data_IF_603239726069
#
_entry.id   IF_603239726069
#
_cell.length_a   1.000
_cell.length_b   1.000
_cell.length_c   1.000
_cell.angle_alpha   90.00
_cell.angle_beta   90.00
_cell.angle_gamma   90.00
#
_symmetry.space_group_name_H-M   'P 1'
#
loop_
_entity.id
_entity.type
_entity.pdbx_description
1 polymer ?
#
# COMPACT_ATOMS: atom_id res chain seq x y z
N UNK A 1 -1.90 -50.22 -5.42
CA UNK A 1 -2.71 -49.07 -4.97
C UNK A 1 -1.82 -48.20 -3.91
N UNK A 2 -0.82 -48.09 -3.86
CA UNK A 2 -0.19 -47.32 -3.38
C UNK A 2 0.54 -46.18 -4.35
N UNK A 3 0.19 -45.94 -5.70
CA UNK A 3 0.82 -44.95 -6.36
C UNK A 3 -0.49 -44.12 -6.13
N UNK A 4 -1.91 -44.05 -6.24
CA UNK A 4 -3.19 -43.21 -5.62
C UNK A 4 -2.98 -42.68 -4.34
N UNK A 5 -2.08 -43.22 -3.23
CA UNK A 5 -2.04 -42.50 -1.81
C UNK A 5 -0.97 -41.55 -1.99
N UNK A 6 0.04 -42.28 -2.80
CA UNK A 6 1.01 -40.88 -3.16
C UNK A 6 0.90 -39.68 -3.79
N UNK A 7 -0.22 -40.17 -4.61
CA UNK A 7 -0.52 -38.92 -5.59
C UNK A 7 -1.58 -37.79 -5.14
N UNK A 8 -2.35 -38.51 -3.77
CA UNK A 8 -3.31 -37.86 -3.33
C UNK A 8 -2.59 -37.47 -2.26
N UNK A 9 -1.71 -37.70 -1.51
CA UNK A 9 -0.76 -37.04 -0.66
C UNK A 9 -0.21 -35.91 -0.97
N UNK A 10 0.43 -36.10 -2.15
CA UNK A 10 1.21 -34.66 -2.96
C UNK A 10 0.29 -33.38 -2.93
N UNK A 11 -1.29 -33.85 -3.91
CA UNK A 11 -2.79 -33.23 -4.31
C UNK A 11 -2.68 -32.05 -3.04
N UNK A 12 -2.88 -33.11 -1.48
CA UNK A 12 -3.12 -32.66 -0.65
C UNK A 12 -2.30 -31.26 0.03
N UNK A 13 -0.80 -31.55 0.09
CA UNK A 13 0.44 -31.08 0.40
C UNK A 13 0.41 -29.68 -0.31
N UNK A 14 0.39 -30.10 -1.90
CA UNK A 14 0.12 -28.98 -2.70
C UNK A 14 -1.09 -27.75 -2.64
N UNK A 15 -2.06 -28.07 -2.16
CA UNK A 15 -3.17 -27.27 -2.00
C UNK A 15 -2.75 -26.72 -0.27
N UNK A 16 -2.38 -27.50 0.54
CA UNK A 16 -2.38 -27.19 1.41
C UNK A 16 -1.15 -25.50 1.60
N UNK A 17 -0.22 -26.04 1.02
CA UNK A 17 0.94 -24.64 0.51
C UNK A 17 0.63 -23.54 -0.09
N UNK A 18 -0.41 -23.97 -0.64
CA UNK A 18 -1.37 -22.45 -1.84
C UNK A 18 -1.97 -22.25 -0.52
N UNK A 19 -2.94 -22.76 0.21
CA UNK A 19 -3.57 -21.89 1.23
C UNK A 19 -3.12 -21.22 1.89
N UNK A 20 -1.65 -22.02 2.64
CA UNK A 20 -0.79 -20.77 3.51
C UNK A 20 -0.48 -19.91 2.33
N UNK A 21 0.12 -19.79 1.28
CA UNK A 21 0.40 -18.37 0.51
C UNK A 21 -0.49 -17.33 0.37
N UNK A 22 -2.24 -17.89 0.47
CA UNK A 22 -3.18 -17.29 0.26
C UNK A 22 -3.45 -16.72 1.68
N UNK A 23 -3.92 -17.15 2.90
CA UNK A 23 -3.48 -16.53 3.84
C UNK A 23 -2.39 -15.35 3.85
N UNK A 24 -1.03 -15.24 3.71
CA UNK A 24 -0.05 -14.39 3.47
C UNK A 24 -0.37 -13.31 3.13
N UNK A 25 -1.37 -13.72 1.82
CA UNK A 25 -1.65 -12.55 0.57
C UNK A 25 -2.93 -11.80 1.32
N UNK A 26 -3.85 -12.57 1.86
CA UNK A 26 -5.01 -11.62 2.69
C UNK A 26 -4.17 -11.26 3.42
N UNK A 27 -3.62 -11.56 4.53
CA UNK A 27 -2.55 -10.59 5.87
C UNK A 27 -2.32 -9.62 5.34
N UNK A 28 -1.28 -9.42 3.94
CA UNK A 28 -0.61 -8.57 3.48
C UNK A 28 -1.45 -7.59 2.30
N UNK A 29 -2.53 -7.96 1.99
CA UNK A 29 -3.13 -6.62 1.55
C UNK A 29 -4.26 -6.04 2.16
N UNK A 30 -5.06 -6.82 3.53
CA UNK A 30 -5.56 -6.43 4.43
C UNK A 30 -4.49 -5.05 5.47
N UNK A 31 -3.30 -5.75 5.76
CA UNK A 31 -2.45 -4.29 5.84
C UNK A 31 -1.85 -3.29 5.03
N UNK A 32 -1.76 -3.60 3.68
CA UNK A 32 -1.81 -2.59 2.88
C UNK A 32 -3.14 -1.21 2.97
N UNK A 33 -4.09 -2.02 3.14
CA UNK A 33 -5.84 -1.18 2.95
C UNK A 33 -5.67 -0.57 4.38
N UNK A 34 -4.89 -1.03 5.43
CA UNK A 34 -4.81 -0.12 6.62
C UNK A 34 -4.10 0.84 6.50
N UNK A 35 -3.24 0.50 5.81
CA UNK A 35 -2.04 2.17 5.41
C UNK A 35 -2.50 2.66 4.45
N UNK A 36 -3.53 2.45 3.85
CA UNK A 36 -4.28 3.29 2.83
C UNK A 36 -5.23 4.18 3.32
N UNK A 37 -5.98 3.52 4.50
CA UNK A 37 -7.04 3.85 5.26
C UNK A 37 -6.71 5.20 6.15
N UNK A 38 -5.31 5.01 7.04
CA UNK A 38 -4.57 5.95 7.89
C UNK A 38 -4.67 7.47 6.67
N UNK A 39 -4.28 7.10 5.26
CA UNK A 39 -4.13 7.83 4.15
C UNK A 39 -5.87 8.80 3.53
N UNK A 40 -6.34 7.80 3.62
CA UNK A 40 -7.91 7.79 3.08
C UNK A 40 -8.67 9.12 4.03
N UNK A 41 -8.36 8.77 5.37
CA UNK A 41 -9.36 9.51 6.56
C UNK A 41 -8.68 10.80 6.60
N UNK A 42 -7.84 11.44 5.68
CA UNK A 42 -7.24 12.32 5.92
C UNK A 42 -7.59 13.05 4.18
N UNK A 43 -6.98 12.14 3.31
CA UNK A 43 -8.19 12.69 1.68
C UNK A 43 -9.35 13.13 1.74
N UNK A 44 -10.48 12.69 3.29
CA UNK A 44 -11.71 13.39 2.96
C UNK A 44 -11.57 14.36 3.06
N UNK A 45 -10.60 15.75 3.48
CA UNK A 45 -10.83 17.08 3.08
C UNK A 45 -9.94 17.45 1.43
N UNK A 46 -9.12 16.82 0.76
CA UNK A 46 -8.57 17.23 -0.60
C UNK A 46 -9.24 16.41 -1.65
N UNK A 47 -9.94 16.67 -2.36
CA UNK A 47 -10.57 15.82 -3.91
C UNK A 47 -9.40 15.58 -4.68
N UNK A 48 -8.62 14.02 -4.41
CA UNK A 48 -7.64 13.74 -5.08
C UNK A 48 -8.02 12.44 -5.90
N UNK A 49 -9.33 12.27 -6.77
CA UNK A 49 -10.30 11.38 -7.12
C UNK A 49 -10.02 10.27 -8.16
N UNK A 50 -8.57 10.50 -8.17
CA UNK A 50 -8.53 9.27 -9.54
C UNK A 50 -7.57 8.66 -9.34
N UNK A 51 -6.25 8.54 -8.50
CA UNK A 51 -5.02 7.80 -8.43
C UNK A 51 -5.76 6.74 -6.90
N UNK A 52 -5.69 7.52 -5.96
CA UNK A 52 -6.04 7.12 -4.56
C UNK A 52 -7.66 5.33 -4.93
N UNK A 53 -8.29 5.76 -6.34
CA UNK A 53 -9.31 4.84 -6.49
C UNK A 53 -9.14 3.75 -7.01
N UNK A 54 -8.17 3.78 -8.24
CA UNK A 54 -7.71 2.38 -8.62
C UNK A 54 -6.69 1.52 -8.09
N UNK A 55 -5.70 2.42 -6.82
CA UNK A 55 -5.47 0.92 -5.82
C UNK A 55 -6.00 0.56 -4.42
N UNK A 56 -6.80 1.33 -4.12
CA UNK A 56 -8.20 0.72 -3.71
C UNK A 56 -8.93 -0.61 -4.62
N UNK A 57 -9.18 -0.28 -5.32
CA UNK A 57 -9.74 -1.67 -6.52
C UNK A 57 -8.73 -2.79 -6.54
N UNK A 58 -7.50 -2.05 -6.54
CA UNK A 58 -6.91 -3.47 -7.03
C UNK A 58 -6.43 -4.13 -5.98
N UNK A 59 -6.00 -3.48 -4.40
CA UNK A 59 -6.00 -3.95 -3.12
C UNK A 59 -7.50 -4.83 -3.08
N UNK A 60 -8.65 -4.96 -3.17
CA UNK A 60 -10.24 -5.35 -3.04
C UNK A 60 -9.93 -6.50 -3.90
N UNK A 61 -9.84 -6.57 -5.05
CA UNK A 61 -9.75 -7.32 -5.91
C UNK A 61 -8.23 -8.48 -5.38
N UNK A 62 -7.19 -8.40 -4.91
CA UNK A 62 -6.29 -9.08 -4.21
C UNK A 62 -6.88 -9.76 -2.98
N UNK A 63 -7.13 -9.16 -1.97
CA UNK A 63 -7.99 -9.64 -0.79
C UNK A 63 -9.12 -10.78 -1.59
N UNK A 64 -9.67 -10.07 -2.70
CA UNK A 64 -11.03 -11.24 -2.51
C UNK A 64 -10.87 -12.36 -3.30
N UNK A 65 -9.37 -12.20 -4.59
CA UNK A 65 -8.88 -13.46 -5.01
C UNK A 65 -8.41 -14.56 -3.46
N UNK A 66 -7.68 -13.50 -3.20
CA UNK A 66 -7.34 -14.57 -1.40
C UNK A 66 -8.34 -15.57 -0.66
N UNK A 67 -9.70 -14.87 -0.73
CA UNK A 67 -10.32 -15.17 0.06
C UNK A 67 -11.12 -16.69 -0.66
N UNK A 68 -11.11 -16.64 -2.13
CA UNK A 68 -11.50 -17.50 -2.98
C UNK A 68 -10.62 -18.35 -2.87
N UNK A 69 -9.34 -18.23 -2.97
CA UNK A 69 -8.35 -19.57 -3.23
C UNK A 69 -8.58 -20.14 -1.38
N UNK A 70 -8.37 -19.37 -0.46
CA UNK A 70 -8.82 -20.20 0.95
C UNK A 70 -10.38 -21.14 0.74
N UNK A 71 -11.43 -20.36 0.21
CA UNK A 71 -12.81 -21.76 0.07
C UNK A 71 -12.17 -22.81 -0.37
N UNK A 72 -11.93 -22.21 -1.99
CA UNK A 72 -11.68 -23.80 -3.06
C UNK A 72 -10.02 -24.51 -1.62
N UNK A 73 -9.53 -24.57 -1.13
CA UNK A 73 -8.62 -24.98 -0.41
C UNK A 73 -9.44 -25.99 0.37
N UNK A 74 -10.54 -25.79 1.18
CA UNK A 74 -11.45 -26.62 1.68
C UNK A 74 -12.11 -27.27 1.05
N UNK A 75 -12.71 -26.76 -0.20
CA UNK A 75 -13.38 -27.84 -1.30
C UNK A 75 -12.46 -28.89 -1.77
N UNK A 76 -11.27 -28.70 -1.88
CA UNK A 76 -9.96 -29.42 -2.69
C UNK A 76 -9.69 -30.62 -1.53
N UNK A 77 -9.49 -30.40 -0.40
CA UNK A 77 -9.05 -31.37 0.50
C UNK A 77 -10.54 -32.42 0.58
N UNK A 78 -11.90 -31.57 0.53
CA UNK A 78 -13.09 -32.58 1.19
C UNK A 78 -13.40 -33.09 -0.19
N UNK A 79 -13.04 -33.02 -1.41
CA UNK A 79 -13.15 -33.32 -2.48
C UNK A 79 -12.32 -34.63 -2.57
N UNK A 80 -10.93 -34.53 -2.47
CA UNK A 80 -10.15 -35.69 -2.26
C UNK A 80 -10.29 -37.12 -1.06
N UNK A 81 -11.11 -36.29 0.00
CA UNK A 81 -11.06 -37.29 0.72
C UNK A 81 -12.56 -37.81 0.18
N UNK A 82 -13.68 -37.20 -0.12
CA UNK A 82 -15.07 -37.97 -0.45
C UNK A 82 -14.59 -38.65 -1.99
N UNK A 83 -13.25 -39.13 -2.74
CA UNK A 83 -13.57 -39.60 -3.98
C UNK A 83 -14.18 -39.30 -4.72
N UNK A 84 -14.69 -37.80 -4.93
CA UNK A 84 -15.79 -37.43 -5.81
C UNK A 84 -14.95 -37.41 -7.05
N UNK A 85 -14.71 -38.02 -8.11
CA UNK A 85 -14.05 -37.69 -9.61
C UNK A 85 -14.48 -36.12 -10.48
N UNK A 86 -15.65 -36.13 -10.86
CA UNK A 86 -16.23 -35.12 -11.15
C UNK A 86 -15.67 -33.38 -10.59
N UNK A 87 -15.83 -33.68 -9.05
CA UNK A 87 -15.77 -32.68 -8.36
C UNK A 87 -14.76 -32.02 -7.95
N UNK A 88 -13.62 -33.44 -8.49
CA UNK A 88 -12.46 -32.47 -8.22
C UNK A 88 -11.80 -32.20 -9.31
N UNK A 89 -11.99 -32.81 -10.22
CA UNK A 89 -11.89 -31.88 -11.96
C UNK A 89 -12.32 -30.53 -11.88
N UNK A 90 -13.27 -30.21 -11.49
CA UNK A 90 -13.77 -28.77 -11.41
C UNK A 90 -13.25 -28.11 -10.58
N UNK A 91 -13.15 -28.55 -9.51
CA UNK A 91 -12.03 -27.83 -8.21
C UNK A 91 -10.87 -27.14 -8.73
N UNK A 92 -10.24 -28.45 -9.61
CA UNK A 92 -8.73 -28.04 -10.28
C UNK A 92 -8.76 -27.28 -11.15
N UNK A 93 -9.74 -26.99 -12.17
CA UNK A 93 -9.82 -26.06 -13.63
C UNK A 93 -10.24 -24.87 -12.97
N UNK A 94 -10.95 -24.48 -11.37
CA UNK A 94 -10.97 -23.27 -10.97
C UNK A 94 -9.84 -23.32 -10.37
N UNK A 95 -9.17 -23.72 -10.16
CA UNK A 95 -7.80 -23.62 -9.28
C UNK A 95 -6.62 -22.70 -10.43
N UNK A 96 -6.77 -23.43 -11.50
CA UNK A 96 -5.88 -23.18 -12.29
C UNK A 96 -6.19 -21.91 -12.94
N UNK A 97 -7.46 -21.50 -12.96
CA UNK A 97 -7.95 -20.09 -13.22
C UNK A 97 -7.49 -19.07 -12.62
N UNK A 98 -7.88 -19.65 -11.09
CA UNK A 98 -6.98 -18.24 -9.78
C UNK A 98 -5.83 -18.28 -9.89
N UNK A 99 -5.26 -19.60 -10.32
CA UNK A 99 -3.33 -19.37 -10.22
C UNK A 99 -3.05 -18.13 -11.51
N UNK A 100 -3.85 -18.38 -12.24
CA UNK A 100 -3.35 -17.67 -13.65
C UNK A 100 -3.54 -16.15 -13.67
N UNK A 101 -4.81 -16.04 -12.56
CA UNK A 101 -5.18 -14.42 -11.87
C UNK A 101 -3.85 -13.90 -11.04
N UNK A 102 -3.62 -14.90 -10.03
CA UNK A 102 -2.73 -14.14 -9.51
C UNK A 102 -1.14 -14.04 -10.07
N UNK A 103 -0.62 -14.59 -10.83
CA UNK A 103 0.14 -14.26 -11.91
C UNK A 103 0.72 -13.20 -12.45
N UNK A 104 -1.01 -12.98 -12.73
CA UNK A 104 -1.41 -11.63 -13.64
C UNK A 104 -1.34 -10.44 -12.90
N UNK A 105 -1.66 -10.39 -11.20
CA UNK A 105 -1.28 -9.33 -10.68
C UNK A 105 -0.05 -9.41 -9.82
N UNK A 106 0.50 -10.32 -9.78
CA UNK A 106 1.67 -9.99 -9.55
C UNK A 106 3.19 -9.76 -10.62
N UNK A 107 2.75 -9.71 -12.18
CA UNK A 107 3.03 -8.94 -13.07
C UNK A 107 2.60 -7.48 -12.98
N UNK A 108 1.94 -8.17 -12.53
CA UNK A 108 1.25 -5.71 -11.99
C UNK A 108 1.84 -5.20 -11.76
N UNK A 109 2.18 -5.67 -9.91
CA UNK A 109 2.49 -5.56 -8.66
C UNK A 109 4.45 -4.76 -9.38
N UNK A 110 5.20 -5.93 -10.27
CA UNK A 110 6.07 -6.08 -10.34
C UNK A 110 6.46 -4.63 -11.32
N UNK A 111 5.27 -4.61 -12.72
CA UNK A 111 5.00 -3.05 -13.25
C UNK A 111 5.42 -1.99 -12.28
N UNK A 112 4.13 -1.94 -11.10
CA UNK A 112 4.18 -0.57 -10.47
C UNK A 112 5.63 -0.72 -9.92
N UNK A 113 6.24 -1.41 -9.20
CA UNK A 113 7.71 -1.15 -8.15
C UNK A 113 8.99 -0.97 -9.40
N UNK A 114 8.96 -1.65 -10.58
CA UNK A 114 9.68 -0.70 -11.47
C UNK A 114 9.58 0.08 -12.52
N UNK A 115 8.37 0.41 -12.97
CA UNK A 115 8.36 1.65 -13.69
C UNK A 115 7.66 2.71 -13.01
N UNK A 116 6.51 2.61 -12.07
CA UNK A 116 6.11 3.90 -11.55
C UNK A 116 6.61 4.36 -10.16
N UNK A 117 7.05 3.25 -9.39
CA UNK A 117 7.84 3.81 -7.90
C UNK A 117 9.24 4.81 -8.27
N UNK A 118 10.01 4.72 -9.43
CA UNK A 118 11.27 5.73 -9.47
C UNK A 118 10.20 6.38 -10.39
N UNK A 119 9.50 7.01 -10.72
CA UNK A 119 8.75 7.82 -11.84
C UNK A 119 7.82 8.71 -10.59
N UNK A 120 7.68 7.79 -9.78
CA UNK A 120 6.75 9.08 -8.34
C UNK A 120 7.43 10.51 -7.96
N UNK A 121 8.69 10.16 -7.71
CA UNK A 121 9.15 11.43 -6.68
C UNK A 121 9.22 12.19 -8.25
N UNK A 122 9.40 12.16 -9.54
CA UNK A 122 9.41 12.98 -10.17
C UNK A 122 7.87 13.81 -10.78
N UNK A 123 7.05 12.73 -10.66
CA UNK A 123 5.83 13.14 -11.02
C UNK A 123 5.12 14.27 -9.55
N UNK A 124 5.78 13.86 -8.56
CA UNK A 124 5.24 14.54 -7.36
C UNK A 124 5.86 15.72 -6.71
N UNK A 125 6.95 16.14 -7.31
CA UNK A 125 7.49 17.28 -7.86
C UNK A 125 7.10 18.13 -8.25
N UNK A 126 6.59 17.56 -9.85
CA UNK A 126 5.90 18.25 -10.82
C UNK A 126 4.18 18.88 -10.23
N UNK A 127 3.83 17.86 -9.67
CA UNK A 127 2.66 18.15 -9.18
C UNK A 127 2.77 19.17 -7.77
N UNK A 128 3.95 19.55 -7.25
CA UNK A 128 4.16 20.22 -6.05
C UNK A 128 4.56 21.67 -6.82
N UNK A 129 4.63 21.94 -7.96
CA UNK A 129 5.09 23.07 -8.80
C UNK A 129 3.84 23.60 -9.76
N UNK A 130 3.31 22.57 -9.86
CA UNK A 130 1.51 23.32 -10.47
C UNK A 130 0.55 23.31 -9.25
N UNK A 131 0.47 23.20 -8.29
CA UNK A 131 -0.46 23.25 -7.85
C UNK A 131 0.18 22.58 -5.92
N UNK A 132 0.70 23.68 -5.48
CA UNK A 132 1.44 23.56 -4.12
C UNK A 132 0.82 23.21 -2.57
N UNK A 133 -0.15 23.61 -2.55
CA UNK A 133 -1.41 24.12 -1.71
C UNK A 133 -1.97 22.51 -1.68
N UNK A 134 -2.54 21.94 -2.79
CA UNK A 134 -3.11 20.70 -2.66
C UNK A 134 -1.83 19.88 -2.42
N UNK A 135 -0.98 19.59 -3.24
CA UNK A 135 -0.07 18.99 -2.84
C UNK A 135 0.42 18.65 -1.82
N UNK A 136 1.13 19.76 -0.73
CA UNK A 136 1.73 20.10 0.99
C UNK A 136 0.28 19.49 1.20
N UNK A 137 -0.84 19.61 1.33
CA UNK A 137 -1.82 19.07 2.33
C UNK A 137 -2.06 17.31 1.92
N UNK A 138 -1.89 17.19 0.57
CA UNK A 138 -1.57 15.23 0.79
C UNK A 138 -0.36 15.08 1.15
N UNK A 139 1.06 15.38 1.15
CA UNK A 139 2.36 15.18 1.79
C UNK A 139 2.28 15.31 3.27
N UNK A 140 1.42 15.94 3.85
CA UNK A 140 1.52 16.27 5.38
C UNK A 140 1.49 14.49 5.89
N UNK A 141 0.49 14.25 5.80
CA UNK A 141 0.06 12.82 6.51
C UNK A 141 1.49 11.64 6.74
N UNK A 142 2.22 11.67 5.38
CA UNK A 142 3.27 10.82 5.13
C UNK A 142 3.95 11.69 5.56
N UNK A 143 4.45 12.48 5.95
CA UNK A 143 5.97 13.84 6.34
C UNK A 143 5.46 13.78 7.38
N UNK A 144 4.34 13.72 8.46
CA UNK A 144 4.14 13.52 9.90
C UNK A 144 4.60 12.14 10.27
N UNK A 145 4.22 10.86 9.41
CA UNK A 145 4.58 9.15 9.25
C UNK A 145 6.09 9.11 9.55
N UNK A 146 6.89 9.34 8.89
CA UNK A 146 8.22 9.57 8.33
C UNK A 146 8.93 10.48 8.76
N UNK A 147 8.35 11.51 9.84
CA UNK A 147 9.16 12.49 9.96
C UNK A 147 9.86 12.97 9.14
N UNK A 148 9.30 13.58 7.80
CA UNK A 148 9.99 14.42 6.57
C UNK A 148 9.75 15.52 6.09
N UNK A 149 10.44 16.24 5.74
CA UNK A 149 10.22 17.47 5.20
C UNK A 149 10.71 17.99 3.75
N UNK A 150 9.75 17.77 3.02
CA UNK A 150 9.94 17.71 1.60
C UNK A 150 10.26 16.68 0.89
N UNK A 151 11.16 16.71 -0.87
CA UNK A 151 11.57 14.99 -1.38
C UNK A 151 12.65 14.73 -0.62
N UNK A 152 13.57 15.84 -0.80
CA UNK A 152 15.31 15.91 -0.32
C UNK A 152 15.30 17.22 1.42
N UNK A 153 15.07 17.85 1.09
CA UNK A 153 14.62 18.99 2.66
C UNK A 153 13.76 19.71 2.05
N UNK A 154 13.41 20.63 3.56
CA UNK A 154 12.23 21.80 3.53
C UNK A 154 12.16 22.58 2.24
N UNK A 155 13.57 23.22 2.03
CA UNK A 155 14.12 24.32 0.31
C UNK A 155 13.18 23.77 -0.46
N UNK A 156 12.91 22.48 -0.65
CA UNK A 156 11.86 22.05 -1.69
C UNK A 156 10.47 22.95 -1.92
N UNK A 157 10.29 23.13 -0.29
CA UNK A 157 8.63 24.41 -0.15
C UNK A 157 9.32 25.63 -0.47
N UNK A 158 10.52 26.40 -0.17
CA UNK A 158 10.94 27.52 -0.75
C UNK A 158 10.93 27.65 -2.14
N UNK A 159 11.31 26.32 -3.09
CA UNK A 159 11.07 26.88 -4.28
C UNK A 159 10.25 27.07 -5.18
N UNK A 160 8.71 26.69 -4.89
CA UNK A 160 7.59 26.86 -5.03
C UNK A 160 6.83 28.43 -4.00
N UNK A 161 7.63 28.79 -3.39
CA UNK A 161 7.33 29.94 -2.88
C UNK A 161 5.54 29.58 -1.78
N UNK A 162 5.81 28.39 -1.24
CA UNK A 162 4.67 28.01 -0.12
C UNK A 162 4.81 28.96 1.32
N UNK A 163 3.75 29.52 1.29
CA UNK A 163 3.77 30.42 2.81
C UNK A 163 2.54 30.18 3.38
N UNK A 164 2.02 29.66 4.53
CA UNK A 164 2.89 29.19 5.68
C UNK A 164 3.34 27.86 4.89
N UNK A 165 4.87 27.10 5.52
CA UNK A 165 5.00 25.89 5.36
C UNK A 165 4.33 24.39 5.38
N UNK A 166 4.13 23.40 4.95
CA UNK A 166 3.43 22.63 5.39
C UNK A 166 3.26 22.29 7.10
N UNK A 167 2.32 21.91 8.03
CA UNK A 167 2.69 22.13 9.39
C UNK A 167 3.28 20.62 9.59
N UNK A 168 3.16 19.56 8.71
CA UNK A 168 4.03 18.82 8.95
C UNK A 168 5.53 18.67 9.09
N UNK A 169 6.20 19.66 8.48
CA UNK A 169 7.37 20.08 8.20
C UNK A 169 7.83 20.92 9.59
N UNK A 170 6.94 21.14 10.57
CA UNK A 170 7.17 21.70 11.87
C UNK A 170 7.26 21.21 13.25
N UNK A 171 8.30 20.90 13.71
CA UNK A 171 8.52 20.25 14.97
C UNK A 171 7.39 20.97 16.15
N UNK A 172 7.53 22.58 15.97
CA UNK A 172 6.75 23.46 17.20
C UNK A 172 5.50 24.01 16.31
N UNK A 173 4.60 24.30 16.81
CA UNK A 173 3.59 25.42 16.08
C UNK A 173 4.01 26.89 15.92
N UNK A 174 3.54 27.49 14.72
CA UNK A 174 3.96 28.24 13.93
C UNK A 174 5.71 28.55 13.57
N UNK A 175 6.44 27.68 12.94
CA UNK A 175 7.71 27.48 13.09
C UNK A 175 7.99 27.84 11.42
N UNK A 176 6.39 28.30 10.85
CA UNK A 176 6.27 29.15 9.79
C UNK A 176 6.45 30.48 9.43
N UNK A 177 6.19 30.86 10.44
CA UNK A 177 6.24 32.31 10.91
C UNK A 177 7.70 32.67 11.04
N UNK A 178 8.92 32.08 10.49
CA UNK A 178 10.03 32.64 11.20
C UNK A 178 11.04 33.63 10.37
N UNK A 179 10.30 34.64 10.69
CA UNK A 179 10.58 35.75 10.19
C UNK A 179 11.84 36.35 11.35
N UNK A 180 12.89 36.17 11.26
CA UNK A 180 13.97 36.58 12.49
C UNK A 180 14.92 35.33 13.16
N UNK A 181 15.12 34.65 12.82
CA UNK A 181 16.19 33.86 13.15
C UNK A 181 17.57 34.90 13.82
N UNK A 182 17.56 36.29 13.60
CA UNK A 182 18.40 36.96 14.36
C UNK A 182 17.75 37.33 15.78
N UNK A 183 16.48 37.11 16.47
CA UNK A 183 16.50 37.38 17.76
C UNK A 183 16.10 36.34 18.50
N UNK A 184 16.26 35.35 18.54
CA UNK A 184 16.36 34.36 19.69
C UNK A 184 17.50 34.26 20.10
N UNK A 185 18.73 34.52 19.94
CA UNK A 185 20.06 34.81 20.74
C UNK A 185 19.56 36.02 21.58
N UNK A 186 18.94 36.58 22.08
CA UNK A 186 18.51 38.01 22.92
C UNK A 186 17.91 36.92 23.39
N UNK A 187 16.98 36.65 23.76
CA UNK A 187 16.23 36.39 24.81
C UNK A 187 16.50 35.39 25.73
N UNK A 188 17.45 34.13 25.25
CA UNK A 188 17.84 33.12 25.81
C UNK A 188 19.22 33.11 26.42
N UNK A 189 19.64 34.53 26.55
CA UNK A 189 20.62 35.16 27.62
C UNK A 189 20.28 35.93 28.87
N UNK A 190 19.07 36.63 28.42
CA UNK A 190 17.99 37.22 29.21
C UNK A 190 17.40 36.44 30.80
N UNK A 191 17.27 34.95 30.76
CA UNK A 191 16.77 33.93 31.55
C UNK A 191 17.92 33.37 32.26
N UNK A 192 19.34 33.85 32.51
CA UNK A 192 20.60 33.19 32.85
C UNK A 192 20.65 34.46 34.16
N UNK A 193 20.47 35.25 34.65
CA UNK A 193 20.65 36.39 35.56
C UNK A 193 19.94 35.75 36.31
#
# INVERSE_FOLDING_TARGET
MSCCINAACFFCTLCLCIGLASLIQLCLGVYLTFIQQDVITINQLVKTDQFDSYLFYILLVFIGLGLITLILVFFSIYSTVRRLKSLSLFIAVLWTFTVILNVVMFVISLLYYFVILPQLPFLLKRTLQQNPLTTSTLLDPLQSKYTCCGFNNKDDYATVSLNPFPTSCCRVPNCWQDTDINNHIALANATVS
#
